data_IF_556865631761
#
_entry.id   IF_556865631761
#
_cell.length_a   1.000
_cell.length_b   1.000
_cell.length_c   1.000
_cell.angle_alpha   90.00
_cell.angle_beta   90.00
_cell.angle_gamma   90.00
#
_symmetry.space_group_name_H-M   'P 1'
#
loop_
_entity.id
_entity.type
_entity.pdbx_description
1 polymer ?
#
# COMPACT_ATOMS: atom_id res chain seq x y z
N UNK A 1 -16.91 -7.42 1.69
CA UNK A 1 -16.06 -6.74 2.84
C UNK A 1 -16.84 -5.97 3.72
N UNK A 2 -17.22 -5.99 4.62
CA UNK A 2 -18.18 -5.45 5.28
C UNK A 2 -17.92 -3.99 5.50
N UNK A 3 -16.82 -3.24 5.71
CA UNK A 3 -15.78 -2.56 6.03
C UNK A 3 -15.12 -1.88 4.84
N UNK A 4 -14.89 -1.81 3.80
CA UNK A 4 -14.25 -1.47 2.93
C UNK A 4 -14.93 -0.06 1.83
N UNK A 5 -14.29 1.03 2.08
CA UNK A 5 -14.47 2.10 2.13
C UNK A 5 -13.67 2.75 0.99
N UNK A 6 -14.29 2.91 0.13
CA UNK A 6 -14.11 2.82 -1.39
C UNK A 6 -13.53 4.21 -1.50
N UNK A 7 -14.24 5.34 -0.98
CA UNK A 7 -13.85 6.77 -1.35
C UNK A 7 -12.67 7.01 -0.33
N UNK A 8 -12.74 6.88 0.72
CA UNK A 8 -11.46 6.87 1.42
C UNK A 8 -10.06 6.60 0.60
N UNK A 9 -10.35 5.14 0.33
CA UNK A 9 -8.93 4.38 -0.46
C UNK A 9 -8.69 5.36 -1.41
N UNK A 10 -9.89 5.73 -2.68
CA UNK A 10 -9.18 6.48 -3.97
C UNK A 10 -8.95 7.87 -2.99
N UNK A 11 -8.93 8.46 -2.02
CA UNK A 11 -8.69 9.62 -1.72
C UNK A 11 -7.12 9.39 -1.20
N UNK A 12 -6.76 8.53 -0.54
CA UNK A 12 -5.69 7.97 -0.17
C UNK A 12 -4.49 7.57 -1.04
N UNK A 13 -4.93 7.07 -2.04
CA UNK A 13 -4.11 6.55 -3.38
C UNK A 13 -3.98 7.79 -4.22
N UNK A 14 -5.03 8.71 -4.08
CA UNK A 14 -4.73 10.19 -4.79
C UNK A 14 -4.07 10.88 -4.25
N UNK A 15 -3.78 10.92 -3.01
CA UNK A 15 -2.72 11.29 -2.14
C UNK A 15 -1.18 11.01 -2.22
N UNK A 16 -1.15 9.19 -2.42
CA UNK A 16 0.14 9.04 -2.21
C UNK A 16 0.80 9.71 -3.77
N UNK A 17 -0.38 9.25 -4.48
CA UNK A 17 -0.14 9.22 -6.48
C UNK A 17 0.20 10.33 -6.79
N UNK A 18 0.48 10.93 -8.40
CA UNK A 18 0.63 11.74 -9.12
C UNK A 18 0.23 11.26 -10.40
N UNK A 19 -0.61 12.42 -11.26
CA UNK A 19 -0.55 12.13 -12.79
C UNK A 19 0.86 11.08 -13.63
N UNK A 20 0.51 10.44 -14.04
CA UNK A 20 1.37 9.58 -14.84
C UNK A 20 1.99 9.09 -14.49
N UNK A 21 1.88 8.49 -13.00
CA UNK A 21 2.51 7.32 -11.96
C UNK A 21 1.85 5.95 -12.52
N UNK A 22 2.49 5.03 -12.41
CA UNK A 22 1.58 3.71 -12.54
C UNK A 22 2.08 2.77 -10.91
N UNK A 23 1.12 1.95 -10.31
CA UNK A 23 0.90 1.65 -8.99
C UNK A 23 0.40 -0.05 -9.06
N UNK A 24 1.29 -0.89 -8.76
CA UNK A 24 0.56 -2.20 -8.41
C UNK A 24 -0.74 -2.35 -6.92
N UNK A 25 -1.85 -2.73 -7.57
CA UNK A 25 -2.65 -3.25 -6.29
C UNK A 25 -2.54 -4.89 -6.31
N UNK A 26 -2.53 -5.39 -4.93
CA UNK A 26 -2.80 -6.20 -5.11
C UNK A 26 -3.22 -7.36 -3.45
N UNK A 27 -4.14 -7.99 -4.04
CA UNK A 27 -4.93 -8.58 -2.55
C UNK A 27 -4.56 -9.92 -2.64
N UNK A 28 -3.96 -10.16 -0.78
CA UNK A 28 -3.65 -11.61 -0.83
C UNK A 28 -4.85 -12.70 -0.25
N UNK A 29 -4.52 -13.71 -0.40
CA UNK A 29 -5.59 -15.21 0.05
C UNK A 29 -6.90 -14.47 -0.37
N UNK A 30 -7.15 -13.67 -1.43
CA UNK A 30 -8.41 -13.11 -1.81
C UNK A 30 -9.88 -14.27 -2.27
N UNK A 31 -10.45 -13.98 -2.10
CA UNK A 31 -11.44 -15.09 -2.92
C UNK A 31 -12.45 -13.91 -4.01
N UNK A 32 -12.75 -14.11 -5.36
CA UNK A 32 -13.47 -13.47 -5.98
C UNK A 32 -14.89 -13.62 -6.32
N UNK A 33 -15.68 -12.59 -6.65
CA UNK A 33 -16.97 -12.93 -7.38
C UNK A 33 -16.85 -14.28 -8.44
N UNK A 34 -15.70 -14.93 -8.92
CA UNK A 34 -15.44 -15.56 -10.08
C UNK A 34 -15.13 -16.47 -9.74
N UNK A 35 -14.33 -16.45 -8.90
CA UNK A 35 -13.25 -17.83 -8.06
C UNK A 35 -13.19 -17.78 -6.55
N UNK A 36 -13.68 -18.72 -5.97
CA UNK A 36 -14.19 -19.01 -4.43
C UNK A 36 -12.45 -19.57 -3.68
N UNK A 37 -11.25 -20.79 -4.38
CA UNK A 37 -10.45 -21.02 -3.99
C UNK A 37 -9.32 -19.04 -3.38
N UNK A 38 -9.15 -19.41 -2.12
CA UNK A 38 -7.64 -18.38 -1.31
C UNK A 38 -6.60 -18.28 -2.65
N UNK A 39 -6.29 -17.27 -3.42
CA UNK A 39 -5.53 -16.89 -4.23
C UNK A 39 -4.95 -15.57 -4.31
N UNK A 40 -3.97 -15.25 -4.89
CA UNK A 40 -3.52 -13.85 -4.96
C UNK A 40 -4.53 -12.97 -6.51
N UNK A 41 -4.63 -11.51 -6.09
CA UNK A 41 -5.69 -11.14 -7.58
C UNK A 41 -4.42 -10.12 -7.47
N UNK A 42 -3.77 -9.25 -8.40
CA UNK A 42 -3.07 -8.63 -8.51
C UNK A 42 -3.76 -7.59 -10.16
N UNK A 43 -3.34 -6.30 -9.77
CA UNK A 43 -3.60 -4.91 -10.73
C UNK A 43 -2.94 -4.34 -10.98
N UNK A 44 -2.33 -3.59 -12.42
CA UNK A 44 -2.08 -2.67 -12.50
C UNK A 44 -2.85 -1.34 -12.93
N UNK A 45 -2.50 0.09 -11.99
CA UNK A 45 -2.87 1.09 -12.43
C UNK A 45 -2.65 2.27 -12.64
N UNK A 46 -2.67 3.46 -13.80
CA UNK A 46 -2.38 4.49 -13.89
C UNK A 46 -3.08 5.35 -12.66
N UNK A 47 -2.58 6.49 -12.07
CA UNK A 47 -3.26 7.42 -11.20
C UNK A 47 -4.98 7.74 -11.96
N UNK A 48 -5.16 8.41 -13.49
CA UNK A 48 -6.03 8.61 -13.47
C UNK A 48 -6.84 7.45 -13.54
N UNK A 49 -6.85 6.24 -13.94
CA UNK A 49 -8.04 5.22 -12.92
C UNK A 49 -7.88 4.59 -11.89
N UNK A 50 -7.49 5.49 -10.73
CA UNK A 50 -7.64 5.23 -9.30
C UNK A 50 -8.86 5.10 -8.49
N UNK A 51 -10.30 5.69 -9.47
CA UNK A 51 -11.58 5.78 -9.08
C UNK A 51 -11.90 4.08 -9.63
N UNK A 52 -11.55 4.02 -10.80
CA UNK A 52 -12.39 2.48 -11.17
C UNK A 52 -11.60 1.55 -10.29
N UNK A 53 -10.12 1.47 -9.95
CA UNK A 53 -9.29 0.44 -9.11
C UNK A 53 -10.36 0.30 -8.14
N UNK A 54 -10.76 1.70 -7.46
CA UNK A 54 -11.39 0.90 -6.25
C UNK A 54 -13.10 0.27 -6.22
N UNK A 55 -13.74 1.08 -7.26
CA UNK A 55 -14.59 0.39 -7.74
C UNK A 55 -14.44 -1.23 -8.32
N UNK A 56 -13.20 -1.45 -8.73
CA UNK A 56 -12.70 -2.60 -8.97
C UNK A 56 -12.89 -3.72 -7.74
N UNK A 57 -12.11 -3.38 -6.81
CA UNK A 57 -11.92 -4.01 -5.68
C UNK A 57 -13.10 -4.44 -5.16
N UNK A 58 -14.13 -3.51 -4.51
CA UNK A 58 -15.10 -3.11 -4.30
C UNK A 58 -16.24 -4.25 -4.65
N UNK A 59 -16.44 -4.43 -6.15
CA UNK A 59 -17.11 -5.04 -6.98
C UNK A 59 -16.67 -6.57 -6.89
N UNK A 60 -15.56 -6.77 -6.96
CA UNK A 60 -14.66 -8.41 -7.60
C UNK A 60 -14.19 -9.16 -6.23
N UNK A 61 -13.71 -8.66 -5.89
CA UNK A 61 -13.28 -8.72 -4.23
C UNK A 61 -13.95 -9.00 -2.85
N UNK A 62 -14.43 -10.24 -2.59
CA UNK A 62 -15.69 -10.67 -2.09
C UNK A 62 -15.02 -10.41 -0.37
N UNK A 63 -13.63 -10.84 -0.63
CA UNK A 63 -12.76 -11.67 0.39
C UNK A 63 -11.15 -11.53 0.11
N UNK A 64 -10.34 -10.66 1.26
CA UNK A 64 -8.73 -11.03 1.27
C UNK A 64 -8.93 -10.82 2.69
N UNK A 65 -7.57 -11.39 2.99
CA UNK A 65 -6.94 -11.26 3.79
C UNK A 65 -6.02 -9.65 4.49
N UNK A 66 -5.84 -9.79 2.91
CA UNK A 66 -5.19 -7.64 3.39
C UNK A 66 -4.83 -7.60 1.64
N UNK A 67 -4.99 -5.66 1.35
CA UNK A 67 -5.05 -5.31 -0.06
C UNK A 67 -4.14 -4.20 0.02
N UNK A 68 -3.19 -4.35 -0.68
CA UNK A 68 -2.06 -3.59 -0.08
C UNK A 68 -1.64 -2.92 -2.47
N UNK A 69 -0.97 -1.73 -1.87
CA UNK A 69 -0.15 -1.31 -3.10
C UNK A 69 0.98 -0.99 -2.63
N UNK A 70 1.42 -0.88 -4.05
CA UNK A 70 3.00 -0.37 -4.57
C UNK A 70 2.85 1.25 -3.71
N UNK A 71 3.91 1.44 -2.33
CA UNK A 71 3.74 3.27 -2.42
C UNK A 71 4.99 4.07 -2.98
N UNK A 72 5.33 3.32 -3.63
CA UNK A 72 6.80 4.17 -4.25
C UNK A 72 5.85 3.72 -6.02
N UNK A 73 5.74 4.68 -7.11
CA UNK A 73 5.04 4.42 -8.54
C UNK A 73 6.66 3.28 -9.25
N UNK A 74 5.97 2.64 -9.86
CA UNK A 74 6.49 1.41 -10.43
C UNK A 74 7.04 1.38 -11.98
N UNK A 75 8.05 1.01 -12.53
CA UNK A 75 7.82 0.92 -14.32
C UNK A 75 6.85 1.08 -15.51
N UNK A 76 6.40 2.20 -15.72
CA UNK A 76 5.19 2.06 -16.48
C UNK A 76 4.68 1.26 -17.67
N UNK A 77 5.61 0.55 -17.79
CA UNK A 77 5.83 -0.75 -18.99
C UNK A 77 5.17 -1.62 -18.13
N UNK A 78 5.11 -1.67 -16.74
CA UNK A 78 4.51 -2.94 -15.60
C UNK A 78 2.80 -2.92 -16.61
N UNK A 79 2.24 -1.75 -16.58
CA UNK A 79 1.02 -1.41 -17.24
C UNK A 79 0.12 -2.53 -17.65
N UNK A 80 1.18 -3.28 -18.72
CA UNK A 80 0.92 -3.56 -20.05
C UNK A 80 0.49 -5.49 -19.28
N UNK A 81 0.98 -5.52 -18.00
CA UNK A 81 0.73 -6.86 -17.26
C UNK A 81 -0.91 -7.14 -17.21
N UNK A 82 -1.03 -6.06 -16.55
CA UNK A 82 -3.06 -6.03 -16.09
C UNK A 82 -3.62 -4.17 -16.64
N UNK A 83 -3.41 -3.58 -17.46
CA UNK A 83 -3.98 -2.63 -17.70
C UNK A 83 -5.27 -2.29 -17.31
N UNK A 84 -5.15 -1.26 -15.85
CA UNK A 84 -6.58 -0.80 -15.87
C UNK A 84 -7.29 -1.75 -15.28
N UNK A 85 -6.81 -3.09 -14.59
CA UNK A 85 -8.36 -4.32 -14.28
C UNK A 85 -7.19 -4.91 -13.33
N UNK A 86 -7.98 -5.83 -12.60
CA UNK A 86 -7.60 -6.86 -11.94
C UNK A 86 -7.10 -8.02 -12.91
N UNK A 87 -6.14 -8.65 -12.08
CA UNK A 87 -6.45 -10.56 -12.21
C UNK A 87 -6.13 -11.12 -11.59
N UNK A 88 -6.93 -12.64 -11.70
CA UNK A 88 -5.85 -13.60 -10.76
C UNK A 88 -4.75 -14.28 -11.09
N UNK A 89 -3.69 -14.18 -10.39
CA UNK A 89 -2.65 -14.66 -10.36
C UNK A 89 -2.54 -15.72 -10.83
N UNK A 90 -1.84 -16.55 -11.67
CA UNK A 90 -1.54 -17.99 -11.84
C UNK A 90 0.09 -18.38 -11.21
N UNK A 91 0.26 -19.53 -11.19
CA UNK A 91 1.38 -20.00 -10.51
C UNK A 91 3.18 -19.27 -11.14
N UNK A 92 2.66 -19.24 -12.19
CA UNK A 92 4.08 -18.21 -13.14
C UNK A 92 4.03 -17.26 -13.04
N UNK A 93 3.01 -16.23 -12.43
CA UNK A 93 2.75 -14.74 -12.41
C UNK A 93 3.77 -14.40 -11.39
N UNK A 94 4.36 -13.32 -12.01
CA UNK A 94 5.02 -12.71 -10.83
C UNK A 94 4.23 -11.12 -10.74
N UNK A 95 4.62 -10.38 -9.31
CA UNK A 95 4.18 -9.13 -9.05
C UNK A 95 5.18 -8.46 -9.67
N UNK A 96 5.24 -7.05 -8.77
CA UNK A 96 6.76 -5.72 -9.16
C UNK A 96 7.33 -6.78 -8.25
N UNK A 97 8.41 -6.05 -8.53
CA UNK A 97 10.12 -6.60 -8.25
C UNK A 97 10.97 -5.35 -7.88
N UNK A 98 11.74 -5.54 -7.12
CA UNK A 98 12.33 -4.22 -6.63
C UNK A 98 13.07 -3.63 -7.87
N UNK A 99 13.19 -3.99 -8.98
CA UNK A 99 14.38 -3.71 -10.25
C UNK A 99 13.53 -2.93 -10.92
N UNK A 100 11.66 -3.17 -10.57
CA UNK A 100 10.39 -2.53 -11.25
C UNK A 100 10.46 -1.17 -10.40
N UNK A 101 10.79 -0.72 -9.33
CA UNK A 101 10.59 0.84 -8.56
C UNK A 101 11.95 1.78 -9.05
N UNK A 102 11.67 2.08 -10.23
CA UNK A 102 12.60 3.52 -11.09
C UNK A 102 12.74 4.23 -9.77
N UNK A 103 12.52 4.94 -8.83
CA UNK A 103 12.86 5.60 -7.72
C UNK A 103 12.13 5.58 -6.66
N UNK A 104 12.43 5.94 -5.69
CA UNK A 104 11.69 5.79 -4.02
C UNK A 104 11.63 7.25 -3.72
N UNK A 105 10.38 7.65 -3.54
CA UNK A 105 9.38 9.06 -3.21
C UNK A 105 9.08 9.04 -1.92
N UNK A 106 9.02 7.89 -0.90
CA UNK A 106 9.00 7.69 0.46
C UNK A 106 9.78 7.08 1.14
N UNK A 107 10.42 7.64 2.21
CA UNK A 107 10.75 7.24 3.56
C UNK A 107 9.89 7.02 4.51
N UNK A 108 9.62 5.39 4.63
CA UNK A 108 9.12 5.19 5.64
C UNK A 108 9.43 4.56 7.06
N UNK A 109 9.28 5.01 7.98
CA UNK A 109 9.26 4.65 9.03
C UNK A 109 7.73 3.89 9.58
N UNK A 110 7.91 2.21 10.29
CA UNK A 110 7.24 1.72 10.74
C UNK A 110 7.14 1.38 12.51
N UNK A 111 6.13 2.11 13.06
CA UNK A 111 6.14 1.86 14.85
C UNK A 111 5.23 0.71 14.98
N UNK A 112 5.99 -0.47 15.27
CA UNK A 112 5.01 -1.18 16.03
C UNK A 112 5.40 -2.06 17.23
N UNK A 113 4.49 -2.52 17.96
CA UNK A 113 4.86 -3.27 19.04
C UNK A 113 5.51 -4.39 18.91
N UNK A 114 6.78 -4.88 19.67
CA UNK A 114 7.33 -6.19 19.82
C UNK A 114 6.15 -7.43 20.05
N UNK A 115 5.36 -8.16 19.35
CA UNK A 115 4.87 -9.16 19.83
C UNK A 115 4.63 -10.49 18.39
N UNK A 116 4.55 -11.73 19.40
CA UNK A 116 4.31 -12.57 18.14
C UNK A 116 3.30 -12.47 17.57
N UNK A 117 4.04 -13.11 15.57
CA UNK A 117 3.50 -12.87 14.36
C UNK A 117 2.08 -13.39 14.55
N UNK A 118 1.13 -12.56 13.57
CA UNK A 118 -0.31 -13.15 13.78
C UNK A 118 -1.08 -12.90 14.72
N UNK A 119 -0.99 -12.10 16.05
CA UNK A 119 -1.41 -11.36 17.01
C UNK A 119 -1.88 -10.34 16.76
N UNK A 120 -3.08 -9.41 17.07
CA UNK A 120 -2.81 -8.06 17.03
C UNK A 120 -2.63 -7.73 17.74
N UNK A 121 -2.46 -6.12 18.37
CA UNK A 121 -1.70 -5.45 19.35
C UNK A 121 -3.00 -5.07 20.53
N UNK A 122 -2.37 -5.04 21.64
CA UNK A 122 -3.53 -4.57 22.77
C UNK A 122 -3.62 -2.64 22.71
N UNK A 123 -4.59 -1.98 22.92
CA UNK A 123 -4.69 -1.07 22.95
C UNK A 123 -3.72 -0.17 23.31
N UNK A 124 -2.95 -0.38 24.87
CA UNK A 124 -1.37 0.13 25.31
C UNK A 124 -0.49 -0.09 24.34
N UNK A 125 -0.11 -1.14 23.47
CA UNK A 125 0.95 -1.66 22.84
C UNK A 125 0.62 -0.37 21.64
N UNK A 126 -0.60 -0.05 20.85
CA UNK A 126 -0.84 0.54 19.88
C UNK A 126 -0.60 2.26 20.15
N UNK A 127 -1.21 2.39 21.46
CA UNK A 127 -0.68 3.48 21.51
C UNK A 127 0.63 4.17 21.79
N UNK A 128 1.32 3.15 22.64
CA UNK A 128 3.15 3.26 22.89
C UNK A 128 3.67 3.41 21.20
N UNK A 129 3.14 2.52 20.46
CA UNK A 129 3.10 3.26 18.91
C UNK A 129 2.86 4.11 18.41
N UNK A 130 1.64 4.78 18.50
CA UNK A 130 1.45 6.07 18.09
C UNK A 130 2.28 7.07 18.82
N UNK A 131 2.34 7.13 19.89
CA UNK A 131 3.53 7.81 20.93
C UNK A 131 4.46 7.89 20.49
N UNK A 132 5.52 6.91 20.10
CA UNK A 132 6.71 6.82 19.45
C UNK A 132 7.08 7.47 18.53
N UNK A 133 6.04 7.16 17.07
CA UNK A 133 5.81 7.72 16.00
C UNK A 133 5.65 9.23 16.12
N UNK A 134 4.79 10.16 16.97
CA UNK A 134 5.23 11.17 17.22
C UNK A 134 6.41 12.40 17.93
N UNK A 135 6.87 11.01 18.64
CA UNK A 135 8.21 11.64 19.34
C UNK A 135 9.34 11.00 18.16
N UNK A 136 9.58 10.37 17.17
CA UNK A 136 10.02 10.15 16.17
C UNK A 136 9.97 11.55 15.07
N UNK A 137 8.83 12.17 14.67
CA UNK A 137 8.63 13.02 13.72
C UNK A 137 8.81 14.30 14.50
N UNK A 138 9.03 14.29 15.90
CA UNK A 138 9.17 15.92 16.89
C UNK A 138 10.88 15.60 16.91
N UNK A 139 11.07 14.55 16.61
CA UNK A 139 13.04 14.04 16.67
C UNK A 139 13.58 14.57 15.02
N UNK A 140 12.75 14.09 14.03
CA UNK A 140 13.12 14.46 12.42
C UNK A 140 12.72 15.75 12.22
N UNK A 141 11.79 16.47 12.92
CA UNK A 141 11.76 17.59 12.84
C UNK A 141 12.63 18.76 13.00
N UNK A 142 13.15 18.20 14.24
CA UNK A 142 14.22 19.34 14.47
C UNK A 142 15.51 19.39 13.60
N UNK A 143 15.44 18.37 12.96
CA UNK A 143 16.52 18.23 12.06
C UNK A 143 16.39 18.90 10.82
N UNK A 144 14.76 19.59 11.00
CA UNK A 144 14.59 20.04 9.47
C UNK A 144 13.92 19.04 8.34
N UNK A 145 13.51 17.94 8.64
CA UNK A 145 12.98 16.85 8.04
C UNK A 145 11.46 17.74 8.11
N UNK A 146 10.97 17.25 6.85
CA UNK A 146 9.39 18.44 6.93
C UNK A 146 8.42 17.44 6.89
N UNK A 147 7.08 17.96 7.67
CA UNK A 147 5.64 17.10 8.06
C UNK A 147 5.39 15.72 7.08
N UNK A 148 5.73 14.73 8.06
CA UNK A 148 5.32 13.17 7.15
C UNK A 148 3.77 12.67 6.84
N UNK A 149 2.99 12.23 5.68
CA UNK A 149 1.83 11.67 6.41
C UNK A 149 1.66 10.76 7.31
N UNK A 150 1.05 10.46 8.20
CA UNK A 150 0.68 10.09 9.33
C UNK A 150 -0.50 8.65 9.00
N UNK A 151 0.02 7.38 9.01
CA UNK A 151 -1.45 6.36 9.03
C UNK A 151 -0.78 5.63 10.01
N UNK A 152 -2.55 5.50 10.33
CA UNK A 152 -2.33 4.29 11.64
C UNK A 152 -2.72 2.98 10.60
N UNK A 153 -2.24 2.05 11.23
CA UNK A 153 -2.41 0.69 10.48
C UNK A 153 -3.32 -0.22 11.49
N UNK A 154 -4.28 0.41 12.64
CA UNK A 154 -4.92 -0.27 13.35
C UNK A 154 -4.03 -1.13 14.18
N UNK A 155 -2.46 -1.35 14.09
CA UNK A 155 -1.83 -1.96 15.05
C UNK A 155 -0.41 -1.38 15.68
N UNK A 156 -0.15 -0.34 15.12
CA UNK A 156 1.01 0.26 15.47
C UNK A 156 0.55 1.89 14.06
N UNK A 157 1.91 2.51 14.18
CA UNK A 157 1.66 3.88 13.35
C UNK A 157 2.89 4.02 12.42
N UNK A 158 2.08 4.60 11.03
CA UNK A 158 3.75 4.44 9.97
C UNK A 158 3.62 6.12 9.99
N UNK A 159 5.46 6.69 9.56
CA UNK A 159 5.28 7.72 9.41
C UNK A 159 5.75 7.91 7.83
N UNK A 160 5.29 8.25 6.48
CA UNK A 160 5.77 8.50 5.18
C UNK A 160 6.20 9.86 4.85
N UNK A 161 7.68 10.10 5.10
CA UNK A 161 8.46 11.16 4.48
C UNK A 161 8.67 11.52 3.30
N UNK A 162 8.69 12.60 2.26
CA UNK A 162 8.74 12.33 0.87
C UNK A 162 10.07 12.62 0.92
N UNK A 163 10.48 11.81 -0.10
CA UNK A 163 11.71 11.79 -1.00
C UNK A 163 12.18 12.01 -2.15
N UNK A 164 13.15 11.76 -3.23
CA UNK A 164 13.24 11.80 -4.45
C UNK A 164 15.03 11.13 -4.44
N UNK A 165 14.77 9.91 -3.72
CA UNK A 165 15.89 9.40 -4.12
C UNK A 165 16.13 7.97 -5.82
N UNK A 166 17.12 7.59 -6.14
CA UNK A 166 16.77 6.32 -7.38
C UNK A 166 16.42 5.34 -6.47
N UNK A 167 15.77 4.32 -7.65
CA UNK A 167 15.33 3.29 -7.29
C UNK A 167 16.68 2.56 -7.39
N UNK A 168 16.79 1.14 -6.59
CA UNK A 168 18.15 0.11 -6.25
C UNK A 168 18.91 0.69 -5.62
N UNK A 169 20.03 -0.24 -4.60
CA UNK A 169 20.84 -0.30 -4.28
C UNK A 169 21.99 -0.10 -4.82
N UNK A 170 23.03 0.88 -5.25
CA UNK A 170 24.16 0.79 -5.40
C UNK A 170 25.39 0.03 -4.36
#
# INVERSE_FOLDING_TARGET
MEHFNAAEAASALKYIFRSGDVFEIRALDAQTTSYSRPHTVSGYFDYEHIDEAVKLLARDIRFARGIYYTPNPVNGALLARACNRLRDMGPRDTGTADKDIPRRRWLLIDCDAVRPSGISSSDAEHAAAEAKALEIRDGLASMGFPEPVRIDSGNGAQLMYRTDLPGGDE
#
